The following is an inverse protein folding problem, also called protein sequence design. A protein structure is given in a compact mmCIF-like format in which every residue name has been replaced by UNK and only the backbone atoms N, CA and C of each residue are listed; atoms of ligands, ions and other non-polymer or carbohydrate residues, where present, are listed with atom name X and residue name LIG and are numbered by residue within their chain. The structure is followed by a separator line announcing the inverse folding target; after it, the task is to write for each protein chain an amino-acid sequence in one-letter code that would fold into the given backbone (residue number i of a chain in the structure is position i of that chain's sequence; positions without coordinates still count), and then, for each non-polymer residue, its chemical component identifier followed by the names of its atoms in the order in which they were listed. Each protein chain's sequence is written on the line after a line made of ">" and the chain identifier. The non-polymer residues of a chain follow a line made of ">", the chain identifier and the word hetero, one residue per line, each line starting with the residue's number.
data_IF_823787135124
#
_entry.id   IF_823787135124
#
_cell.length_a   1.000
_cell.length_b   1.000
_cell.length_c   1.000
_cell.angle_alpha   90.00
_cell.angle_beta   90.00
_cell.angle_gamma   90.00
#
_symmetry.space_group_name_H-M   'P 1'
#
loop_
_entity.id
_entity.type
_entity.pdbx_description
1 polymer ?
#
# COMPACT_ATOMS: atom_id res chain seq x y z
N UNK A 1 53.77 21.22 52.86
CA UNK A 1 55.16 20.33 52.23
C UNK A 1 54.49 19.55 51.44
N UNK A 2 54.47 19.36 50.02
CA UNK A 2 54.65 17.95 48.76
C UNK A 2 53.41 17.50 48.77
N UNK A 3 52.67 17.53 47.91
CA UNK A 3 52.96 16.89 46.58
C UNK A 3 51.75 17.53 45.13
N UNK A 4 52.17 18.17 44.67
CA UNK A 4 51.93 18.08 42.93
C UNK A 4 51.59 17.23 42.34
N UNK A 5 51.12 16.93 41.20
CA UNK A 5 50.76 15.91 39.84
C UNK A 5 49.92 14.32 40.30
N UNK A 6 48.96 14.89 39.65
CA UNK A 6 48.63 14.11 38.44
C UNK A 6 47.08 14.62 38.08
N UNK A 7 47.15 15.11 37.27
CA UNK A 7 46.48 15.40 35.98
C UNK A 7 46.97 15.09 34.74
N UNK A 8 46.49 13.95 34.52
CA UNK A 8 46.84 13.64 32.80
C UNK A 8 46.37 11.89 32.94
N UNK A 9 45.30 11.64 31.81
CA UNK A 9 44.98 10.70 31.22
C UNK A 9 44.14 9.54 31.36
N UNK A 10 42.79 10.05 31.32
CA UNK A 10 41.47 9.22 31.09
C UNK A 10 40.92 9.85 30.06
N UNK A 11 41.49 9.88 28.77
CA UNK A 11 41.40 10.35 27.48
C UNK A 11 40.38 8.83 27.40
N UNK A 12 38.66 9.27 26.51
CA UNK A 12 37.66 8.20 26.41
C UNK A 12 38.33 7.15 25.15
N UNK A 13 38.13 6.07 25.27
CA UNK A 13 38.57 5.11 24.04
C UNK A 13 37.65 5.66 22.80
N UNK A 14 36.42 5.81 22.98
CA UNK A 14 35.33 7.03 22.26
C UNK A 14 35.88 7.96 21.65
N UNK A 15 36.72 8.81 22.54
CA UNK A 15 37.22 10.24 21.84
C UNK A 15 38.66 10.07 21.04
N UNK A 16 39.06 8.70 21.37
CA UNK A 16 40.01 8.24 20.56
C UNK A 16 39.76 8.19 19.10
N UNK A 17 38.41 7.15 19.65
CA UNK A 17 37.92 6.79 18.33
C UNK A 17 37.52 7.54 17.15
N UNK A 18 36.58 8.55 17.49
CA UNK A 18 36.43 9.83 17.12
C UNK A 18 37.56 10.75 16.63
N UNK A 19 38.55 10.50 17.31
CA UNK A 19 39.65 11.88 16.65
C UNK A 19 40.53 10.92 15.21
N UNK A 20 40.40 9.12 15.29
CA UNK A 20 40.85 8.51 14.64
C UNK A 20 39.99 8.48 13.16
N UNK A 21 38.78 8.84 13.08
CA UNK A 21 38.18 8.62 12.09
C UNK A 21 37.75 10.33 11.75
N UNK A 22 39.17 11.18 12.11
CA UNK A 22 38.63 12.76 11.63
C UNK A 22 39.98 13.06 10.88
N UNK A 23 40.81 12.26 11.00
CA UNK A 23 41.67 12.53 9.72
C UNK A 23 41.03 12.63 8.33
N UNK A 24 40.39 13.81 8.11
CA UNK A 24 40.02 13.66 6.76
C UNK A 24 40.93 13.77 6.24
N UNK A 25 41.56 12.42 5.17
CA UNK A 25 42.41 12.78 4.03
C UNK A 25 42.62 14.13 3.20
N UNK A 26 43.51 14.35 2.88
CA UNK A 26 43.41 15.68 1.97
C UNK A 26 43.48 14.80 0.38
N UNK A 27 42.99 15.81 -0.49
CA UNK A 27 43.29 15.53 -1.92
C UNK A 27 44.61 15.30 -2.57
N UNK A 28 45.48 16.02 -1.61
CA UNK A 28 46.98 15.89 -1.85
C UNK A 28 47.90 14.46 -0.83
N UNK A 29 47.28 13.88 0.49
CA UNK A 29 47.35 12.76 0.57
C UNK A 29 46.74 11.54 -0.74
N UNK A 30 45.60 11.51 -1.02
CA UNK A 30 44.82 11.03 -1.92
C UNK A 30 45.51 10.56 -3.34
N UNK A 31 45.98 11.73 -3.74
CA UNK A 31 46.85 11.76 -5.13
C UNK A 31 48.27 10.97 -4.63
N UNK A 32 48.72 10.64 -3.92
CA UNK A 32 50.04 10.15 -3.40
C UNK A 32 49.51 8.84 -3.32
N UNK A 33 48.72 8.09 -2.78
CA UNK A 33 48.05 6.94 -2.76
C UNK A 33 47.57 6.17 -4.40
N UNK A 34 47.11 6.93 -5.21
CA UNK A 34 46.66 6.47 -6.11
C UNK A 34 47.66 5.59 -7.24
N UNK A 35 47.40 4.55 -7.63
CA UNK A 35 48.13 3.82 -8.80
C UNK A 35 48.41 4.32 -9.74
N UNK A 36 49.90 4.51 -10.19
CA UNK A 36 50.46 5.37 -11.70
C UNK A 36 50.85 4.41 -12.25
N UNK A 37 50.96 4.61 -13.65
CA UNK A 37 51.63 3.63 -14.65
C UNK A 37 53.10 4.30 -14.69
N UNK A 38 53.64 3.76 -15.54
CA UNK A 38 55.37 4.08 -15.94
C UNK A 38 55.31 5.60 -16.30
N UNK A 39 54.79 6.21 -16.93
CA UNK A 39 54.80 7.12 -17.14
C UNK A 39 54.44 8.80 -16.08
N UNK A 40 53.79 8.28 -14.88
CA UNK A 40 53.42 8.76 -13.93
C UNK A 40 52.34 9.21 -13.72
N UNK A 41 51.37 8.85 -14.44
CA UNK A 41 49.81 9.31 -14.47
C UNK A 41 49.27 8.29 -13.62
N UNK A 42 48.32 9.00 -13.05
CA UNK A 42 46.96 7.87 -12.24
C UNK A 42 46.31 7.11 -13.33
N UNK A 43 46.21 5.62 -12.99
CA UNK A 43 45.79 4.43 -13.62
C UNK A 43 44.38 4.90 -13.48
N UNK A 44 44.05 4.14 -14.46
CA UNK A 44 42.80 4.57 -15.04
C UNK A 44 41.74 3.38 -14.34
N UNK A 45 41.91 2.78 -13.52
CA UNK A 45 40.93 1.58 -12.72
C UNK A 45 39.98 2.20 -11.87
N UNK A 46 39.28 0.66 -11.78
CA UNK A 46 38.31 0.81 -10.48
C UNK A 46 38.54 1.17 -9.09
N UNK A 47 39.67 0.43 -9.10
CA UNK A 47 40.25 0.56 -7.59
C UNK A 47 40.50 1.89 -7.22
N UNK A 48 41.37 3.09 -8.15
CA UNK A 48 41.74 4.36 -7.77
C UNK A 48 40.32 5.02 -8.02
N UNK A 49 39.13 4.61 -8.60
CA UNK A 49 38.21 5.43 -8.72
C UNK A 49 37.78 5.01 -7.11
N UNK A 50 37.69 3.83 -6.49
CA UNK A 50 36.70 3.68 -5.05
C UNK A 50 37.48 4.19 -4.20
N UNK A 51 38.97 4.33 -3.97
CA UNK A 51 39.87 5.09 -3.21
C UNK A 51 39.60 6.78 -3.28
N UNK A 52 39.17 7.21 -3.96
CA UNK A 52 39.04 8.64 -4.04
C UNK A 52 36.70 8.69 -3.31
N UNK A 53 36.36 7.66 -4.17
CA UNK A 53 35.16 8.30 -3.25
C UNK A 53 35.16 7.80 -1.98
N UNK A 54 36.08 6.67 -1.60
CA UNK A 54 36.02 6.74 0.24
C UNK A 54 36.49 7.39 0.95
N UNK A 55 37.73 8.13 0.13
CA UNK A 55 38.01 8.66 1.28
C UNK A 55 38.35 10.61 1.01
N UNK A 56 37.94 10.81 -0.45
CA UNK A 56 37.52 12.16 -1.02
C UNK A 56 36.38 13.10 0.27
N UNK A 57 37.02 13.99 1.03
CA UNK A 57 36.36 14.84 1.91
C UNK A 57 35.12 15.22 0.95
N UNK A 58 34.70 15.47 -0.21
CA UNK A 58 33.59 15.95 -0.95
C UNK A 58 32.28 14.75 -1.27
N UNK A 59 33.28 13.68 -1.27
CA UNK A 59 32.78 12.71 -1.87
C UNK A 59 32.15 11.72 -1.19
N UNK A 60 33.09 11.32 -0.19
CA UNK A 60 33.13 10.30 1.03
C UNK A 60 31.44 10.47 1.78
N UNK A 61 30.82 9.09 1.44
CA UNK A 61 29.43 8.86 1.92
C UNK A 61 28.30 9.50 1.09
N UNK A 62 28.75 10.29 0.40
CA UNK A 62 27.16 11.67 -0.37
C UNK A 62 26.97 11.21 -1.37
N UNK A 63 27.16 9.90 -2.21
CA UNK A 63 26.91 9.04 -2.88
C UNK A 63 25.87 7.77 -2.41
N UNK A 64 25.07 7.73 -2.55
CA UNK A 64 23.90 6.53 -1.69
C UNK A 64 22.91 5.95 -2.40
N UNK A 65 22.38 4.67 -2.47
CA UNK A 65 21.45 3.93 -2.93
C UNK A 65 20.20 4.18 -2.29
N UNK A 66 19.19 4.21 -2.75
CA UNK A 66 18.16 4.96 -1.48
C UNK A 66 17.22 3.58 -2.24
N UNK A 67 16.66 2.81 -1.38
CA UNK A 67 16.19 1.57 -1.12
C UNK A 67 14.59 1.25 -1.68
N UNK A 68 14.32 2.62 -1.19
CA UNK A 68 12.53 3.25 -1.48
C UNK A 68 12.68 3.46 -3.26
N UNK A 69 13.35 4.10 -3.36
CA UNK A 69 13.13 4.30 -5.12
C UNK A 69 14.23 3.94 -5.58
N UNK A 70 15.33 2.75 -5.20
CA UNK A 70 16.29 2.25 -6.18
C UNK A 70 17.22 3.26 -6.91
N UNK A 71 16.85 4.28 -7.16
CA UNK A 71 17.91 5.38 -7.50
C UNK A 71 18.93 5.56 -6.52
N UNK A 72 20.01 6.08 -7.27
CA UNK A 72 21.13 6.70 -6.81
C UNK A 72 21.12 8.27 -5.97
N UNK A 73 21.03 8.34 -4.84
CA UNK A 73 21.07 9.86 -4.41
C UNK A 73 22.52 10.64 -3.81
N UNK A 74 22.64 11.96 -4.20
CA UNK A 74 23.16 12.56 -3.54
C UNK A 74 22.97 13.11 -2.33
N UNK A 75 23.85 12.44 -1.53
CA UNK A 75 23.44 13.33 0.22
C UNK A 75 25.08 14.28 0.39
N UNK A 76 24.19 15.39 1.06
CA UNK A 76 25.63 16.29 1.10
C UNK A 76 25.23 17.38 0.18
N UNK A 77 26.58 18.60 0.37
CA UNK A 77 27.28 19.83 -0.59
C UNK A 77 27.92 19.17 -1.26
N UNK A 78 27.97 19.22 -2.24
CA UNK A 78 29.12 19.01 -3.33
C UNK A 78 30.12 20.06 -4.14
N UNK A 79 29.38 21.13 -3.57
CA UNK A 79 29.76 22.62 -4.54
C UNK A 79 28.96 23.25 -5.22
N UNK A 80 28.02 22.05 -6.19
CA UNK A 80 27.37 22.95 -7.51
C UNK A 80 25.78 22.81 -6.19
N UNK A 81 25.36 23.44 -7.36
CA UNK A 81 23.57 23.77 -6.76
C UNK A 81 22.65 22.58 -7.75
N UNK A 82 22.11 22.04 -7.15
CA UNK A 82 21.17 21.00 -7.35
C UNK A 82 19.58 20.91 -7.10
N UNK A 83 18.80 20.83 -7.51
CA UNK A 83 17.37 20.58 -7.51
C UNK A 83 16.46 19.53 -7.05
N UNK A 84 17.16 18.52 -6.72
CA UNK A 84 16.77 17.47 -6.20
C UNK A 84 17.94 16.43 -5.38
N UNK A 85 17.79 15.26 -4.76
CA UNK A 85 18.58 14.55 -3.78
C UNK A 85 18.87 13.94 -5.26
N UNK A 86 18.12 13.32 -6.25
CA UNK A 86 18.64 12.06 -7.02
C UNK A 86 19.83 12.30 -7.85
N UNK A 87 20.31 11.31 -8.30
CA UNK A 87 21.40 11.49 -9.09
C UNK A 87 21.28 11.82 -10.69
N UNK A 88 21.56 12.80 -10.84
CA UNK A 88 21.22 13.48 -12.25
C UNK A 88 22.48 13.24 -13.37
N UNK A 89 22.42 13.44 -15.16
CA UNK A 89 23.34 12.97 -16.00
C UNK A 89 23.93 14.89 -15.67
N UNK A 90 23.77 15.73 -14.96
CA UNK A 90 23.99 16.56 -14.91
C UNK A 90 25.36 16.80 -13.94
N UNK A 91 25.04 15.91 -13.07
CA UNK A 91 25.95 15.42 -11.40
C UNK A 91 26.89 14.59 -12.00
N UNK A 92 26.24 13.68 -13.14
CA UNK A 92 27.70 12.95 -13.25
C UNK A 92 28.62 13.49 -14.00
N UNK A 93 28.60 14.66 -15.01
CA UNK A 93 29.42 15.15 -15.38
C UNK A 93 30.22 16.27 -14.68
N UNK A 94 29.63 16.80 -13.50
CA UNK A 94 29.87 17.49 -12.58
C UNK A 94 31.12 16.31 -11.76
N UNK A 95 30.66 14.98 -11.54
CA UNK A 95 31.39 14.50 -10.96
C UNK A 95 32.50 13.82 -11.76
N UNK A 96 32.59 13.79 -13.03
CA UNK A 96 33.39 13.18 -14.03
C UNK A 96 34.40 14.49 -13.98
N UNK A 97 34.44 15.47 -14.10
CA UNK A 97 35.30 16.74 -14.06
C UNK A 97 35.98 17.06 -13.09
N UNK A 98 35.84 16.63 -11.46
CA UNK A 98 35.98 16.94 -10.22
C UNK A 98 37.01 16.08 -9.97
N UNK A 99 36.82 14.48 -10.71
CA UNK A 99 38.04 13.33 -10.78
C UNK A 99 39.28 13.74 -11.65
N UNK A 100 38.37 14.28 -12.85
CA UNK A 100 39.40 14.60 -14.10
C UNK A 100 40.32 15.52 -13.73
N UNK A 101 40.06 17.11 -12.51
CA UNK A 101 40.34 17.89 -12.60
C UNK A 101 41.34 17.52 -11.10
N UNK A 102 40.71 16.82 -10.11
CA UNK A 102 41.71 16.51 -8.97
C UNK A 102 42.26 15.31 -9.13
N UNK A 103 42.21 14.43 -9.88
CA UNK A 103 43.05 13.08 -9.66
C UNK A 103 43.19 12.05 -10.65
N UNK A 104 42.92 12.98 -11.80
CA UNK A 104 43.46 12.77 -13.47
C UNK A 104 42.83 11.45 -13.91
N UNK A 105 41.54 10.87 -12.79
CA UNK A 105 41.26 10.18 -13.45
C UNK A 105 40.12 10.33 -14.68
N UNK A 106 40.02 9.52 -16.17
CA UNK A 106 39.49 9.98 -17.28
C UNK A 106 38.46 9.15 -17.64
N UNK A 107 38.37 8.16 -17.11
CA UNK A 107 37.57 7.25 -17.96
C UNK A 107 36.21 6.93 -16.75
N UNK A 108 35.40 7.53 -17.57
CA UNK A 108 33.92 7.88 -17.55
C UNK A 108 32.88 5.92 -17.40
N UNK A 109 33.58 4.71 -17.98
CA UNK A 109 32.63 3.78 -17.37
C UNK A 109 33.40 3.32 -15.89
N UNK A 110 34.49 3.14 -15.81
CA UNK A 110 35.11 3.03 -14.81
C UNK A 110 34.84 4.01 -13.50
N UNK A 111 34.34 5.08 -13.44
CA UNK A 111 33.64 6.10 -12.86
C UNK A 111 32.63 5.78 -12.20
N UNK A 112 31.87 5.45 -13.31
CA UNK A 112 30.52 5.31 -12.88
C UNK A 112 30.18 3.69 -12.69
N UNK A 113 31.29 2.67 -13.14
CA UNK A 113 30.90 1.66 -12.26
C UNK A 113 30.96 1.71 -10.56
N UNK A 114 32.43 2.26 -10.06
CA UNK A 114 32.96 2.66 -9.05
C UNK A 114 32.05 3.35 -8.01
N UNK A 115 31.03 4.46 -8.64
CA UNK A 115 30.37 5.26 -8.40
C UNK A 115 28.89 4.46 -7.72
N UNK A 116 28.43 3.13 -9.12
CA UNK A 116 27.66 2.10 -8.62
C UNK A 116 27.42 1.54 -7.34
N UNK A 117 29.01 0.99 -7.22
CA UNK A 117 29.39 0.19 -6.08
C UNK A 117 29.52 0.89 -4.68
N UNK A 118 29.98 2.20 -4.89
CA UNK A 118 30.12 3.23 -3.56
C UNK A 118 28.37 3.12 -3.16
N UNK A 119 27.21 3.54 -4.00
CA UNK A 119 25.77 3.67 -3.94
C UNK A 119 25.35 2.56 -2.93
N UNK A 120 25.60 1.74 -3.60
CA UNK A 120 25.33 0.19 -3.28
C UNK A 120 25.80 -0.13 -1.32
N UNK A 121 27.13 0.46 -1.77
CA UNK A 121 27.64 0.02 -0.13
C UNK A 121 26.67 1.29 0.96
N UNK A 122 26.67 2.37 0.32
CA UNK A 122 26.23 3.40 1.03
C UNK A 122 24.70 3.33 0.78
N UNK A 123 24.28 2.14 1.09
CA UNK A 123 22.36 1.91 0.59
C UNK A 123 21.74 2.89 2.43
N UNK A 124 20.42 3.37 2.16
CA UNK A 124 19.40 3.85 3.24
C UNK A 124 18.22 3.75 2.61
N UNK A 125 17.15 3.13 3.26
CA UNK A 125 15.73 3.36 3.08
C UNK A 125 14.96 4.94 3.99
N UNK A 126 14.50 5.73 3.02
CA UNK A 126 14.11 7.32 4.00
C UNK A 126 13.45 6.82 5.24
N UNK A 127 12.23 6.35 4.48
CA UNK A 127 11.09 5.98 5.36
C UNK A 127 11.81 5.27 6.97
N UNK A 128 12.14 4.06 6.85
CA UNK A 128 13.23 3.47 8.09
C UNK A 128 14.29 4.35 8.80
N UNK A 129 15.18 5.37 8.06
CA UNK A 129 15.73 6.67 8.79
C UNK A 129 14.97 7.27 9.19
N UNK A 130 13.84 7.59 8.79
CA UNK A 130 12.79 8.60 9.63
C UNK A 130 12.10 7.89 10.84
N UNK A 131 11.51 6.80 10.83
CA UNK A 131 10.99 6.30 11.77
C UNK A 131 11.41 5.81 12.91
N UNK A 132 12.87 5.63 12.66
CA UNK A 132 13.81 5.31 14.17
C UNK A 132 14.19 6.17 14.50
N UNK A 133 13.98 7.52 14.20
CA UNK A 133 14.29 9.33 14.88
C UNK A 133 12.76 8.90 16.05
N UNK A 134 12.14 8.60 15.32
CA UNK A 134 10.59 9.19 16.02
C UNK A 134 10.78 8.60 17.57
N UNK A 135 10.28 9.84 18.38
CA UNK A 135 10.23 9.19 19.75
C UNK A 135 8.87 9.52 20.38
N UNK A 136 8.18 8.60 20.98
CA UNK A 136 6.90 8.72 21.42
C UNK A 136 6.81 9.38 22.34
N UNK A 137 5.47 10.49 22.82
CA UNK A 137 5.10 11.11 24.08
C UNK A 137 4.27 10.26 25.10
N UNK A 138 3.69 9.29 24.53
CA UNK A 138 3.33 8.73 25.62
C UNK A 138 1.95 8.56 25.32
N UNK A 139 1.15 9.71 24.62
CA UNK A 139 -0.16 9.31 23.76
C UNK A 139 -0.87 8.83 23.54
N UNK A 140 -1.90 8.21 23.03
CA UNK A 140 -2.24 7.19 21.93
C UNK A 140 -3.11 8.09 21.25
N UNK A 141 -2.77 7.68 19.49
CA UNK A 141 -3.71 8.89 18.75
C UNK A 141 -3.85 8.14 17.81
N UNK A 142 -3.57 6.94 17.51
CA UNK A 142 -3.78 6.02 16.13
C UNK A 142 -4.94 5.67 16.13
N UNK A 143 -5.82 5.52 17.29
CA UNK A 143 -7.72 5.14 17.43
C UNK A 143 -8.15 6.43 16.83
N UNK A 144 -7.69 7.92 17.00
CA UNK A 144 -8.35 9.21 16.82
C UNK A 144 -8.14 9.55 15.50
N UNK A 145 -7.21 9.07 14.79
CA UNK A 145 -6.96 9.72 13.30
C UNK A 145 -8.06 9.92 12.42
N UNK A 146 -8.93 8.90 12.51
CA UNK A 146 -9.94 9.28 11.01
C UNK A 146 -11.15 9.59 11.80
N UNK A 147 -11.67 9.44 13.26
CA UNK A 147 -12.55 10.14 13.89
C UNK A 147 -12.44 11.60 14.28
N UNK A 148 -10.72 11.95 14.36
CA UNK A 148 -10.46 13.53 14.34
C UNK A 148 -10.58 14.37 13.29
N UNK A 149 -10.01 13.78 11.83
CA UNK A 149 -9.85 14.33 10.84
C UNK A 149 -10.94 14.19 9.82
N UNK A 150 -11.69 13.44 9.94
CA UNK A 150 -12.64 12.61 9.07
C UNK A 150 -13.74 12.32 9.26
N UNK A 151 -13.87 12.64 10.22
CA UNK A 151 -15.30 12.30 11.22
C UNK A 151 -15.94 11.29 11.54
N UNK A 152 -14.95 10.05 10.70
CA UNK A 152 -14.90 8.39 11.36
C UNK A 152 -16.04 8.11 12.44
N UNK A 153 -16.44 7.16 12.41
CA UNK A 153 -17.08 6.32 13.84
C UNK A 153 -15.78 5.78 14.77
N UNK A 154 -15.83 6.18 16.16
CA UNK A 154 -15.15 5.91 17.19
C UNK A 154 -15.10 4.16 17.59
N UNK A 155 -15.50 3.44 16.59
CA UNK A 155 -15.62 1.86 17.09
C UNK A 155 -14.70 1.22 16.85
N UNK A 156 -14.60 -0.19 17.22
CA UNK A 156 -13.54 -1.28 16.96
C UNK A 156 -13.31 -1.31 16.22
N UNK A 157 -13.99 -1.60 14.87
CA UNK A 157 -14.10 -2.03 13.69
C UNK A 157 -12.14 -0.73 13.01
N UNK A 158 -12.87 0.59 13.14
CA UNK A 158 -12.43 1.30 12.66
C UNK A 158 -10.99 1.77 13.50
N UNK A 159 -10.53 1.54 14.54
CA UNK A 159 -9.66 1.60 15.32
C UNK A 159 -8.53 0.66 14.95
N UNK A 160 -9.21 -0.74 14.90
CA UNK A 160 -8.48 -1.72 14.07
C UNK A 160 -7.74 -1.63 13.04
N UNK A 161 -8.79 -1.32 12.72
CA UNK A 161 -8.20 -1.31 10.57
C UNK A 161 -7.06 0.05 10.31
N UNK A 162 -6.75 1.22 11.51
CA UNK A 162 -6.00 2.13 11.28
C UNK A 162 -4.80 1.37 11.84
N UNK A 163 -4.78 1.04 13.33
CA UNK A 163 -4.01 0.37 13.46
C UNK A 163 -2.96 -0.77 12.91
N UNK A 164 -3.95 -1.71 12.20
CA UNK A 164 -3.49 -2.86 11.42
C UNK A 164 -2.64 -2.16 10.22
N UNK A 165 -3.56 -0.69 9.43
CA UNK A 165 -2.71 -0.48 8.38
C UNK A 165 -1.50 0.19 8.87
N UNK A 166 -1.13 0.62 10.06
CA UNK A 166 -0.01 1.42 10.19
C UNK A 166 1.24 0.32 9.95
N UNK A 167 0.60 -0.38 11.02
CA UNK A 167 1.75 -1.44 11.63
C UNK A 167 1.91 -2.30 10.02
N UNK A 168 1.10 -2.83 9.17
CA UNK A 168 1.23 -3.21 7.30
C UNK A 168 2.15 -2.42 6.61
N UNK A 169 2.05 -0.96 6.95
CA UNK A 169 3.45 -0.21 6.31
C UNK A 169 4.48 0.18 7.18
N UNK A 170 4.18 -0.07 8.06
CA UNK A 170 5.70 -0.65 9.00
C UNK A 170 6.45 -1.54 8.42
N UNK A 171 6.13 -2.78 8.77
CA UNK A 171 6.07 -3.81 8.32
C UNK A 171 6.48 -3.59 6.54
N UNK A 172 6.04 -3.31 5.77
CA UNK A 172 6.44 -3.57 3.80
C UNK A 172 7.75 -2.72 3.83
N UNK A 173 7.68 -2.02 4.93
CA UNK A 173 8.77 -1.70 4.34
C UNK A 173 10.47 -2.03 5.45
N UNK A 174 10.25 -2.52 6.72
CA UNK A 174 11.40 -3.75 7.16
C UNK A 174 11.52 -4.76 6.73
N UNK A 175 10.97 -5.48 5.71
CA UNK A 175 10.55 -6.96 5.49
C UNK A 175 9.57 -6.91 4.23
N UNK A 176 10.15 -5.87 3.47
CA UNK A 176 9.98 -6.14 1.92
C UNK A 176 9.47 -7.12 1.74
N UNK A 177 8.27 -7.06 0.85
CA UNK A 177 7.05 -8.76 -0.04
C UNK A 177 6.81 -9.26 1.34
N UNK A 178 6.27 -8.86 2.44
CA UNK A 178 5.60 -9.14 3.60
C UNK A 178 3.66 -9.58 2.98
N UNK A 179 3.33 -10.32 3.15
CA UNK A 179 1.97 -10.59 2.96
C UNK A 179 0.95 -9.52 3.44
N UNK A 180 0.50 -8.75 2.56
CA UNK A 180 -0.73 -7.81 3.09
C UNK A 180 -1.68 -7.33 2.19
N UNK A 181 -2.96 -7.70 2.45
CA UNK A 181 -3.74 -7.90 0.65
C UNK A 181 -5.38 -6.81 1.44
N UNK A 182 -5.01 -6.08 2.49
CA UNK A 182 -6.05 -5.16 3.02
C UNK A 182 -5.82 -3.58 2.70
N UNK A 183 -6.80 -3.22 2.33
CA UNK A 183 -6.76 -1.66 1.25
C UNK A 183 -8.28 -0.73 1.74
N UNK A 184 -7.52 -0.20 2.90
CA UNK A 184 -8.51 1.00 3.82
C UNK A 184 -9.01 2.04 2.78
N UNK A 185 -10.81 1.80 2.29
CA UNK A 185 -11.24 2.75 1.38
C UNK A 185 -11.60 3.54 2.13
N UNK A 186 -11.75 5.05 2.32
CA UNK A 186 -12.32 6.52 3.14
C UNK A 186 -13.36 6.42 2.27
N UNK A 187 -14.61 6.65 2.74
CA UNK A 187 -16.05 6.69 1.65
C UNK A 187 -16.58 7.80 2.27
N UNK A 188 -16.81 8.53 1.26
CA UNK A 188 -17.67 9.79 1.96
C UNK A 188 -17.48 11.39 1.46
N UNK A 189 -18.60 12.52 1.53
CA UNK A 189 -18.69 13.65 0.72
C UNK A 189 -17.47 14.12 0.13
N UNK A 190 -17.67 14.58 -1.47
CA UNK A 190 -16.60 15.60 -1.81
C UNK A 190 -15.75 16.47 -0.51
N UNK A 191 -14.55 16.88 -0.93
CA UNK A 191 -13.75 17.83 0.07
C UNK A 191 -13.46 17.70 1.15
N UNK A 192 -13.98 16.19 2.09
CA UNK A 192 -13.78 15.55 3.46
C UNK A 192 -12.30 15.58 3.80
N UNK A 193 -11.03 15.65 2.54
CA UNK A 193 -9.93 16.14 3.32
C UNK A 193 -9.36 14.67 2.92
N UNK A 194 -10.04 13.64 2.13
CA UNK A 194 -9.54 12.02 2.07
C UNK A 194 -8.07 11.76 1.63
N UNK A 195 -8.04 12.09 0.44
CA UNK A 195 -6.86 12.05 -0.33
C UNK A 195 -5.46 13.05 0.30
N UNK A 196 -5.74 14.18 1.11
CA UNK A 196 -5.04 15.10 2.01
C UNK A 196 -4.49 13.55 3.24
N UNK A 197 -5.83 13.38 3.55
CA UNK A 197 -5.08 12.51 4.87
C UNK A 197 -4.22 11.32 4.29
N UNK A 198 -4.29 10.87 3.36
CA UNK A 198 -3.36 10.13 3.04
C UNK A 198 -2.03 10.19 2.86
N UNK A 199 -1.96 12.05 2.09
CA UNK A 199 -0.81 12.45 1.53
C UNK A 199 -0.02 12.64 2.74
N UNK A 200 -0.41 13.05 3.90
CA UNK A 200 -0.18 13.74 5.28
C UNK A 200 0.61 12.38 6.07
N UNK A 201 -0.40 11.04 5.82
CA UNK A 201 0.13 10.19 6.48
C UNK A 201 1.15 9.06 6.02
N UNK A 202 1.24 9.74 4.80
CA UNK A 202 2.96 9.20 4.01
C UNK A 202 4.65 10.24 4.86
N UNK A 203 4.04 11.24 5.57
CA UNK A 203 4.79 12.27 6.64
C UNK A 203 5.54 13.04 5.49
N UNK A 204 6.06 12.82 4.04
CA UNK A 204 6.55 13.20 3.44
C UNK A 204 5.82 12.99 2.12
N UNK A 205 5.22 13.77 1.30
CA UNK A 205 4.26 14.05 0.41
C UNK A 205 5.30 12.88 -1.13
N UNK A 206 5.88 12.97 -1.10
CA UNK A 206 7.26 12.45 -2.10
C UNK A 206 6.83 11.14 -1.67
N UNK A 207 6.99 10.67 -0.51
CA UNK A 207 5.73 8.90 -0.75
C UNK A 207 5.00 9.14 -0.95
N UNK A 208 3.76 9.86 -1.39
CA UNK A 208 2.53 9.34 -1.55
C UNK A 208 2.39 9.59 -3.05
N UNK A 209 1.43 9.19 -3.53
CA UNK A 209 1.01 8.38 -5.19
C UNK A 209 -0.13 8.18 -5.47
N UNK A 210 -0.88 9.35 -6.16
CA UNK A 210 -2.20 9.15 -6.54
C UNK A 210 -2.42 8.59 -8.03
N UNK A 211 -1.10 8.78 -8.58
CA UNK A 211 -1.58 8.34 -10.37
C UNK A 211 -0.86 7.59 -10.86
N UNK A 212 -2.02 6.05 -10.14
CA UNK A 212 -1.76 5.11 -10.24
C UNK A 212 -3.52 5.02 -10.71
N UNK A 213 -3.63 5.37 -11.74
CA UNK A 213 -4.94 5.39 -12.70
C UNK A 213 -5.53 4.07 -13.71
N UNK A 214 -4.28 2.70 -13.40
CA UNK A 214 -4.34 1.74 -14.55
C UNK A 214 -3.80 0.80 -14.30
N UNK A 215 -3.91 -0.57 -13.72
CA UNK A 215 -3.24 -1.31 -13.50
C UNK A 215 -2.90 -2.30 -14.38
N UNK A 216 -3.28 -2.36 -15.77
CA UNK A 216 -2.46 -2.76 -17.02
C UNK A 216 -1.16 -2.03 -17.60
N UNK A 217 -1.22 -0.78 -17.02
CA UNK A 217 -0.14 -0.43 -17.44
C UNK A 217 1.51 -0.80 -17.46
N UNK A 218 2.11 -0.84 -18.51
CA UNK A 218 3.48 -1.58 -18.50
C UNK A 218 4.70 -0.70 -17.04
N UNK A 219 3.61 0.65 -17.17
CA UNK A 219 4.87 1.17 -16.44
C UNK A 219 4.40 1.33 -14.74
N UNK A 220 3.29 0.80 -14.28
CA UNK A 220 2.73 0.87 -13.04
C UNK A 220 3.85 0.55 -12.38
N UNK A 221 4.68 0.03 -12.36
CA UNK A 221 6.15 -0.02 -11.06
C UNK A 221 6.50 1.20 -11.32
N UNK A 222 6.82 1.82 -12.16
CA UNK A 222 8.00 3.09 -11.98
C UNK A 222 6.67 3.84 -11.74
N UNK A 223 5.50 4.07 -11.37
CA UNK A 223 4.45 4.68 -10.69
C UNK A 223 4.18 4.11 -9.31
N UNK A 224 4.78 3.45 -8.85
CA UNK A 224 4.93 2.64 -7.57
C UNK A 224 6.12 2.58 -6.76
N UNK A 225 6.99 2.83 -7.54
CA UNK A 225 8.91 3.14 -6.92
C UNK A 225 8.84 4.36 -6.60
N UNK A 226 9.49 4.23 -5.19
CA UNK A 226 9.63 5.81 -4.49
C UNK A 226 8.38 6.14 -3.28
N UNK A 227 7.41 5.20 -3.66
CA UNK A 227 6.15 5.46 -2.77
C UNK A 227 5.98 4.65 -1.53
N UNK A 228 5.54 5.09 -0.21
CA UNK A 228 5.09 3.82 0.83
C UNK A 228 3.75 3.97 0.56
N UNK A 229 2.72 5.64 0.66
CA UNK A 229 1.53 4.59 0.44
C UNK A 229 0.76 5.41 -1.05
N UNK A 230 -0.10 4.75 -2.00
CA UNK A 230 -0.20 4.80 -2.89
C UNK A 230 -1.96 4.72 -2.94
N UNK A 231 -2.18 5.97 -3.13
CA UNK A 231 -3.98 6.24 -3.19
C UNK A 231 -4.50 5.49 -4.55
N UNK A 232 -5.69 5.16 -4.57
CA UNK A 232 -6.23 4.47 -5.76
C UNK A 232 -7.74 5.51 -5.77
N UNK A 233 -7.57 6.39 -6.57
CA UNK A 233 -8.72 7.27 -6.39
C UNK A 233 -9.54 6.65 -7.33
N UNK A 234 -11.20 6.72 -6.92
CA UNK A 234 -11.83 6.49 -7.60
C UNK A 234 -12.15 5.32 -8.23
N UNK A 235 -11.63 4.14 -7.62
CA UNK A 235 -11.48 2.57 -8.32
C UNK A 235 -12.31 2.20 -8.99
N UNK A 236 -13.70 2.53 -8.66
CA UNK A 236 -14.97 1.62 -9.34
C UNK A 236 -15.71 1.68 -9.69
N UNK A 237 -16.07 3.26 -9.97
CA UNK A 237 -17.31 3.46 -11.23
C UNK A 237 -17.56 2.93 -12.39
N UNK A 238 -17.27 1.96 -12.73
CA UNK A 238 -16.74 0.94 -14.44
C UNK A 238 -16.21 -0.38 -13.94
N UNK A 239 -15.90 -0.83 -13.00
CA UNK A 239 -15.14 -2.20 -13.08
C UNK A 239 -15.95 -3.09 -13.64
N UNK A 240 -16.05 -4.21 -14.49
CA UNK A 240 -16.41 -5.36 -14.92
C UNK A 240 -15.92 -6.28 -14.03
N UNK A 241 -16.39 -7.53 -13.80
CA UNK A 241 -15.85 -8.71 -13.31
C UNK A 241 -14.48 -8.98 -13.72
N UNK A 242 -13.84 -9.15 -14.66
CA UNK A 242 -12.36 -9.22 -14.71
C UNK A 242 -11.65 -8.33 -14.27
N UNK A 243 -11.99 -7.22 -14.31
CA UNK A 243 -11.33 -5.99 -13.51
C UNK A 243 -11.12 -6.10 -12.40
N UNK A 244 -12.48 -6.35 -11.42
CA UNK A 244 -12.00 -7.14 -10.11
C UNK A 244 -10.62 -8.25 -9.73
N UNK A 245 -10.89 -9.37 -10.70
CA UNK A 245 -10.00 -9.99 -9.72
C UNK A 245 -8.32 -9.75 -10.22
N UNK A 246 -8.49 -8.35 -11.37
CA UNK A 246 -6.71 -8.00 -11.71
C UNK A 246 -6.39 -7.20 -10.61
N UNK A 247 -7.56 -6.80 -9.96
CA UNK A 247 -7.25 -5.64 -8.74
C UNK A 247 -6.94 -6.24 -7.54
N UNK A 248 -7.69 -7.33 -7.27
CA UNK A 248 -7.42 -8.44 -6.16
C UNK A 248 -6.19 -8.89 -6.10
N UNK A 249 -5.46 -9.47 -7.45
CA UNK A 249 -4.44 -10.18 -7.49
C UNK A 249 -3.37 -8.97 -7.36
N UNK A 250 -3.53 -7.95 -7.88
CA UNK A 250 -2.58 -6.85 -7.84
C UNK A 250 -2.48 -6.35 -6.63
N UNK A 251 -3.66 -6.00 -5.75
CA UNK A 251 -3.32 -5.89 -4.12
C UNK A 251 -2.51 -6.85 -3.30
N UNK A 252 -2.68 -8.30 -4.12
CA UNK A 252 -2.34 -9.09 -3.09
C UNK A 252 -0.64 -9.61 -3.73
N UNK A 253 -0.28 -9.15 -4.65
CA UNK A 253 1.20 -9.40 -5.14
C UNK A 253 2.49 -9.08 -4.11
N UNK A 254 3.49 -9.95 -3.94
CA UNK A 254 4.55 -9.62 -2.59
C UNK A 254 5.62 -8.75 -3.21
N UNK A 255 5.69 -9.37 -4.67
CA UNK A 255 7.07 -8.67 -5.70
C UNK A 255 6.19 -8.54 -6.51
N UNK A 256 7.22 -7.29 -7.29
CA UNK A 256 6.96 -6.91 -8.73
C UNK A 256 8.12 -7.42 -9.24
N UNK A 257 8.09 -8.29 -10.83
CA UNK A 257 9.05 -8.32 -11.35
C UNK A 257 9.31 -7.72 -12.46
N UNK A 258 10.54 -6.89 -13.12
CA UNK A 258 10.10 -5.94 -14.05
C UNK A 258 11.93 -5.49 -14.58
N UNK A 259 11.95 -5.21 -15.85
CA UNK A 259 13.37 -4.42 -16.04
C UNK A 259 13.45 -3.01 -15.96
N UNK A 260 14.29 -2.44 -15.15
CA UNK A 260 14.36 -0.95 -15.74
C UNK A 260 15.04 -0.72 -16.66
N UNK A 261 14.99 -0.03 -17.92
CA UNK A 261 15.36 0.24 -18.88
C UNK A 261 17.47 0.36 -18.30
N UNK A 262 17.96 0.20 -19.47
CA UNK A 262 19.34 -0.35 -19.11
C UNK A 262 20.30 -1.35 -18.35
N UNK A 263 19.28 -1.91 -17.37
CA UNK A 263 19.17 -2.81 -16.44
C UNK A 263 19.44 -4.19 -18.00
N UNK A 264 20.77 -5.49 -17.52
CA UNK A 264 20.58 -6.25 -18.33
C UNK A 264 19.76 -7.23 -18.10
N UNK A 265 19.45 -7.53 -17.09
CA UNK A 265 18.15 -8.33 -16.37
C UNK A 265 17.09 -7.68 -15.89
N UNK A 266 16.03 -8.52 -15.67
CA UNK A 266 14.67 -8.23 -15.04
C UNK A 266 15.38 -8.95 -13.48
N UNK A 267 15.15 -7.79 -12.20
CA UNK A 267 15.25 -8.08 -11.17
C UNK A 267 13.81 -8.27 -10.45
N UNK A 268 13.36 -9.07 -9.45
CA UNK A 268 12.34 -9.54 -8.31
C UNK A 268 12.62 -8.06 -7.15
N UNK A 269 11.35 -7.12 -7.47
CA UNK A 269 11.26 -5.77 -6.57
C UNK A 269 10.50 -6.59 -5.23
N UNK A 270 10.76 -6.89 -4.07
CA UNK A 270 9.27 -6.95 -3.28
C UNK A 270 9.22 -5.39 -2.78
N UNK A 271 7.58 -5.64 -2.78
CA UNK A 271 6.82 -4.67 -2.40
C UNK A 271 7.25 -4.20 -1.24
N UNK A 272 7.28 -2.85 -0.96
CA UNK A 272 7.55 -1.94 0.24
C UNK A 272 6.00 -0.93 0.22
N UNK A 273 5.28 -0.72 -0.53
CA UNK A 273 4.21 0.18 -0.33
C UNK A 273 2.99 -0.65 0.27
N UNK A 274 2.06 -0.09 0.75
CA UNK A 274 0.59 -0.40 0.80
C UNK A 274 -0.58 0.92 -0.35
N UNK A 275 -1.82 0.18 -0.33
CA UNK A 275 -2.87 0.62 -0.87
C UNK A 275 -3.92 1.42 -0.20
N UNK A 276 -4.48 2.47 -0.20
CA UNK A 276 -5.56 2.99 0.01
C UNK A 276 -6.49 3.33 -0.92
N UNK A 277 -7.72 3.47 -1.03
CA UNK A 277 -8.73 3.84 -1.76
C UNK A 277 -9.50 4.52 -1.07
N UNK A 278 -9.79 6.28 -2.09
CA UNK A 278 -10.63 6.75 -1.37
C UNK A 278 -12.07 7.07 -2.44
N UNK A 279 -13.30 6.85 -1.91
CA UNK A 279 -14.91 6.97 -2.89
C UNK A 279 -15.52 8.15 -2.55
N UNK A 280 -15.97 8.47 -3.39
CA UNK A 280 -16.91 9.60 -2.94
C UNK A 280 -18.91 9.03 -3.42
N UNK A 281 -18.69 7.58 -4.09
CA UNK A 281 -20.15 6.52 -4.13
C UNK A 281 -19.62 5.79 -3.02
N UNK A 282 -21.12 5.62 -2.20
CA UNK A 282 -21.54 4.49 -1.29
C UNK A 282 -20.94 3.40 -2.25
N UNK A 283 -21.83 3.13 -3.13
CA UNK A 283 -21.89 1.61 -4.08
C UNK A 283 -20.49 1.72 -5.21
N UNK A 284 -19.35 2.19 -4.40
CA UNK A 284 -17.89 1.89 -4.80
C UNK A 284 -17.79 0.37 -5.15
N UNK A 285 -18.16 -0.63 -3.87
CA UNK A 285 -17.28 -2.02 -4.17
C UNK A 285 -18.07 -2.65 -5.39
N UNK A 286 -17.42 -3.49 -5.53
CA UNK A 286 -17.60 -4.38 -6.82
C UNK A 286 -18.85 -5.41 -6.71
N UNK A 287 -19.79 -5.17 -7.23
CA UNK A 287 -20.49 -6.68 -7.20
C UNK A 287 -19.44 -8.42 -6.95
N UNK A 288 -18.98 -8.19 -6.27
CA UNK A 288 -18.41 -9.67 -5.85
C UNK A 288 -19.00 -10.02 -5.15
N UNK A 289 -20.05 -11.53 -5.78
CA UNK A 289 -20.47 -12.98 -4.96
C UNK A 289 -19.49 -13.64 -4.20
N UNK A 290 -18.02 -13.62 -4.80
CA UNK A 290 -17.13 -14.07 -3.91
C UNK A 290 -16.22 -13.45 -2.74
N UNK A 291 -17.07 -12.21 -2.25
CA UNK A 291 -16.22 -11.30 -1.00
C UNK A 291 -15.59 -10.14 -1.88
N UNK A 292 -15.57 -9.43 -0.62
CA UNK A 292 -15.02 -8.26 -0.59
C UNK A 292 -13.58 -7.98 0.17
N UNK A 293 -12.85 -9.23 0.90
CA UNK A 293 -12.56 -9.33 1.87
C UNK A 293 -10.92 -8.15 1.85
N UNK A 294 -10.60 -7.90 0.72
CA UNK A 294 -9.53 -6.98 0.46
C UNK A 294 -10.13 -5.77 0.37
N UNK A 295 -10.82 -4.77 0.65
CA UNK A 295 -11.74 -3.43 0.88
C UNK A 295 -11.64 -3.57 2.24
N UNK A 296 -11.56 -2.48 2.99
CA UNK A 296 -11.88 -2.15 4.12
C UNK A 296 -12.29 -0.96 4.00
N UNK A 297 -13.91 -0.33 3.76
CA UNK A 297 -14.50 0.66 3.83
C UNK A 297 -14.74 1.21 5.28
N UNK A 298 -14.38 2.38 5.03
CA UNK A 298 -14.53 3.55 6.37
C UNK A 298 -15.37 4.85 6.26
N UNK A 299 -16.57 4.68 6.65
CA UNK A 299 -17.03 5.81 6.27
C UNK A 299 -16.61 7.41 7.06
N UNK A 300 -17.20 8.25 6.45
CA UNK A 300 -16.03 10.18 6.45
C UNK A 300 -17.41 10.78 6.53
N UNK A 301 -17.69 11.58 7.53
CA UNK A 301 -18.52 12.49 7.70
C UNK A 301 -17.91 13.51 8.27
N UNK A 302 -18.05 14.83 6.88
CA UNK A 302 -17.21 16.38 7.20
C UNK A 302 -18.19 17.07 8.50
N UNK A 303 -18.80 16.75 8.15
CA UNK A 303 -20.18 17.30 9.72
C UNK A 303 -19.86 16.71 10.95
N UNK A 304 -18.78 15.75 11.11
CA UNK A 304 -18.48 15.45 12.46
C UNK A 304 -16.97 15.61 12.89
N UNK A 305 -16.01 15.87 11.70
CA UNK A 305 -14.84 16.60 11.87
C UNK A 305 -14.35 17.48 12.91
N UNK A 306 -14.18 17.01 13.98
CA UNK A 306 -13.49 17.87 15.06
C UNK A 306 -12.59 19.15 14.41
N UNK A 307 -11.75 18.54 13.83
CA UNK A 307 -10.55 19.53 12.95
C UNK A 307 -10.32 19.40 11.49
N UNK A 308 -10.72 20.17 10.24
CA UNK A 308 -10.35 19.72 9.40
C UNK A 308 -8.84 19.76 8.99
N UNK A 309 -7.97 18.63 8.47
CA UNK A 309 -6.99 18.72 7.97
C UNK A 309 -5.70 19.90 7.88
N UNK A 310 -6.43 19.95 6.91
CA UNK A 310 -5.59 21.66 6.49
C UNK A 310 -5.88 22.67 7.23
N UNK A 311 -6.93 23.00 8.22
CA UNK A 311 -6.99 24.10 9.15
C UNK A 311 -5.72 24.46 9.79
N UNK A 312 -4.96 23.30 10.46
CA UNK A 312 -3.66 23.81 10.69
C UNK A 312 -2.48 22.46 10.21
N UNK A 313 -1.77 22.81 9.20
CA UNK A 313 -0.89 21.72 8.51
C UNK A 313 0.31 21.16 9.59
N UNK A 314 0.54 22.03 10.29
CA UNK A 314 1.75 22.09 11.27
C UNK A 314 1.36 21.00 12.03
N UNK A 315 0.28 21.48 13.12
CA UNK A 315 0.03 20.70 14.18
C UNK A 315 -0.66 19.14 13.55
N UNK A 316 -1.68 19.38 12.18
CA UNK A 316 -1.61 17.82 11.85
C UNK A 316 -0.86 17.04 11.46
N UNK A 317 0.24 17.19 10.65
CA UNK A 317 1.62 16.83 10.59
C UNK A 317 2.43 16.22 11.82
N UNK A 318 2.49 16.90 12.94
CA UNK A 318 3.11 16.63 13.66
C UNK A 318 1.90 15.37 14.95
N UNK A 319 0.76 15.59 15.11
CA UNK A 319 0.18 14.60 15.37
C UNK A 319 -0.08 13.14 14.45
N UNK A 320 0.43 13.26 13.41
CA UNK A 320 0.60 12.07 12.83
C UNK A 320 2.28 11.72 12.93
N UNK A 321 2.76 12.34 13.12
CA UNK A 321 4.04 12.46 13.29
C UNK A 321 4.12 11.21 14.89
N UNK A 322 3.68 11.84 15.80
CA UNK A 322 3.32 10.87 17.03
C UNK A 322 2.56 10.05 16.93
N UNK A 323 1.44 9.91 15.92
CA UNK A 323 1.09 8.65 15.52
C UNK A 323 2.11 7.09 15.07
N UNK A 324 2.31 7.95 14.05
CA UNK A 324 3.89 6.91 13.76
C UNK A 324 4.45 6.54 14.64
N UNK A 325 4.90 7.40 15.45
CA UNK A 325 5.81 6.93 17.28
C UNK A 325 5.39 6.25 17.69
N UNK A 326 4.28 6.33 18.14
CA UNK A 326 3.24 5.12 18.82
C UNK A 326 3.41 4.05 17.70
N UNK A 327 2.56 4.24 16.58
CA UNK A 327 2.98 2.66 15.84
C UNK A 327 4.32 1.80 15.38
N UNK A 328 5.64 2.39 15.88
CA UNK A 328 6.35 2.23 16.04
C UNK A 328 6.79 1.71 17.44
N UNK A 329 6.47 1.85 18.69
CA UNK A 329 6.37 1.13 19.65
C UNK A 329 5.52 0.29 19.97
N UNK A 330 4.45 0.27 19.19
CA UNK A 330 3.87 -1.00 18.98
C UNK A 330 4.72 -2.25 18.31
N UNK A 331 4.66 -2.15 17.35
CA UNK A 331 6.07 -2.43 16.21
C UNK A 331 7.14 -3.26 17.15
N UNK A 332 7.82 -2.40 17.92
CA UNK A 332 8.58 -2.83 18.44
C UNK A 332 8.31 -3.56 19.76
N UNK A 333 7.40 -3.42 20.23
CA UNK A 333 6.99 -4.32 21.48
C UNK A 333 6.72 -5.81 21.11
N UNK A 334 6.58 -6.17 19.67
CA UNK A 334 6.67 -8.11 19.42
C UNK A 334 5.35 -8.33 18.48
N UNK A 335 4.86 -9.39 18.35
CA UNK A 335 4.20 -10.25 17.77
C UNK A 335 2.75 -9.56 17.32
N UNK A 336 2.94 -8.98 15.80
CA UNK A 336 1.69 -8.53 14.93
C UNK A 336 1.33 -9.82 14.47
N UNK A 337 -0.29 -9.93 14.06
CA UNK A 337 -0.34 -10.24 12.90
C UNK A 337 -1.05 -9.53 12.12
N UNK A 338 -0.65 -9.52 10.43
CA UNK A 338 -1.48 -8.64 9.92
C UNK A 338 -2.48 -9.13 9.31
N UNK A 339 -3.43 -9.29 9.99
CA UNK A 339 -4.62 -9.91 9.62
C UNK A 339 -5.50 -9.21 11.03
N UNK A 340 -7.10 -9.17 10.66
CA UNK A 340 -8.23 -8.57 11.08
C UNK A 340 -8.72 -9.86 11.96
N UNK A 341 -9.03 -9.14 13.60
CA UNK A 341 -9.90 -10.40 14.25
C UNK A 341 -11.20 -11.16 13.91
N UNK A 342 -11.18 -12.40 13.91
CA UNK A 342 -12.42 -12.78 13.59
C UNK A 342 -13.59 -11.98 13.82
N UNK A 343 -13.86 -11.16 14.76
CA UNK A 343 -15.25 -10.11 14.91
C UNK A 343 -14.85 -9.14 13.94
N UNK A 344 -13.63 -8.82 14.08
CA UNK A 344 -13.95 -7.66 13.05
C UNK A 344 -13.93 -8.14 11.15
N UNK A 345 -13.91 -9.46 10.73
CA UNK A 345 -13.98 -9.65 9.65
C UNK A 345 -14.99 -10.15 9.55
N UNK A 346 -16.12 -10.50 10.42
CA UNK A 346 -17.88 -10.97 10.61
C UNK A 346 -18.18 -9.33 9.87
N UNK A 347 -18.13 -8.52 11.20
CA UNK A 347 -18.49 -7.18 11.04
C UNK A 347 -18.24 -6.55 9.72
N UNK A 348 -17.00 -6.46 8.92
CA UNK A 348 -15.98 -5.83 7.82
C UNK A 348 -17.29 -6.59 6.70
N UNK A 349 -17.73 -7.84 6.52
CA UNK A 349 -18.24 -9.00 5.52
C UNK A 349 -19.83 -7.87 5.71
N UNK A 350 -20.58 -7.71 6.79
CA UNK A 350 -21.88 -7.04 6.95
C UNK A 350 -21.68 -5.94 6.35
N UNK A 351 -21.12 -5.12 6.27
CA UNK A 351 -20.86 -3.51 6.20
C UNK A 351 -20.72 -3.85 5.03
N UNK A 352 -19.62 -4.74 4.44
CA UNK A 352 -19.65 -4.31 2.73
C UNK A 352 -20.59 -4.58 2.02
N UNK A 353 -21.64 -5.21 2.59
CA UNK A 353 -22.69 -5.04 1.75
C UNK A 353 -23.99 -3.80 1.57
N UNK A 354 -23.39 -2.96 2.22
CA UNK A 354 -23.99 -1.95 2.48
C UNK A 354 -23.34 -0.64 1.15
N UNK A 355 -22.05 -1.13 0.63
CA UNK A 355 -20.92 -0.28 -0.31
C UNK A 355 -21.30 -1.10 -1.64
N UNK A 356 -21.84 -2.25 -1.27
CA UNK A 356 -22.02 -3.05 -2.86
C UNK A 356 -23.57 -2.29 -4.13
N UNK A 357 -23.08 -1.87 -5.29
CA UNK A 357 -24.52 -1.73 -5.99
C UNK A 357 -25.43 -2.78 -5.93
N UNK A 358 -26.73 -2.17 -6.07
CA UNK A 358 -27.89 -3.05 -6.42
C UNK A 358 -27.68 -4.24 -7.71
N UNK A 359 -27.69 -5.25 -7.12
CA UNK A 359 -27.79 -6.29 -8.67
C UNK A 359 -29.37 -6.21 -8.88
N UNK A 360 -29.50 -5.21 -9.93
CA UNK A 360 -30.40 -4.85 -11.09
C UNK A 360 -31.33 -6.92 -11.40
N UNK A 361 -30.35 -7.80 -11.55
CA UNK A 361 -30.28 -8.91 -11.86
C UNK A 361 -31.38 -9.55 -10.86
N UNK A 362 -30.66 -9.34 -8.96
CA UNK A 362 -31.82 -10.09 -8.31
C UNK A 362 -32.98 -9.55 -8.43
N UNK A 363 -33.61 -8.04 -8.40
CA UNK A 363 -34.55 -7.63 -8.37
C UNK A 363 -35.96 -8.57 -9.46
N UNK A 364 -34.72 -8.51 -10.94
CA UNK A 364 -35.63 -9.32 -11.72
C UNK A 364 -35.84 -10.49 -11.67
N UNK A 365 -35.22 -11.36 -11.07
CA UNK A 365 -35.29 -13.27 -10.84
C UNK A 365 -36.10 -12.67 -9.42
N UNK A 366 -35.78 -12.54 -8.24
CA UNK A 366 -37.31 -12.50 -7.64
C UNK A 366 -38.57 -12.62 -7.69
N UNK A 367 -38.99 -11.15 -8.28
CA UNK A 367 -40.24 -10.98 -9.29
C UNK A 367 -40.72 -11.93 -9.94
N UNK A 368 -39.82 -12.18 -10.80
CA UNK A 368 -40.10 -13.60 -11.85
C UNK A 368 -40.33 -14.64 -10.68
N UNK A 369 -39.76 -15.34 -9.95
CA UNK A 369 -39.92 -16.44 -8.97
C UNK A 369 -40.75 -16.38 -8.12
N UNK A 370 -41.47 -15.06 -7.94
CA UNK A 370 -42.36 -14.92 -6.45
C UNK A 370 -43.50 -14.86 -7.36
N UNK A 371 -44.09 -14.75 -8.97
CA UNK A 371 -44.96 -14.85 -9.81
C UNK A 371 -45.20 -16.73 -10.75
N UNK A 372 -44.04 -17.51 -10.05
CA UNK A 372 -44.08 -18.77 -10.92
C UNK A 372 -44.40 -19.52 -10.11
N UNK A 373 -45.23 -20.44 -11.03
CA UNK A 373 -46.12 -21.34 -9.92
C UNK A 373 -45.32 -22.52 -9.96
N UNK A 374 -44.35 -23.25 -10.76
CA UNK A 374 -43.31 -24.01 -10.79
C UNK A 374 -42.56 -24.11 -9.61
N UNK A 375 -42.40 -25.03 -8.90
CA UNK A 375 -41.01 -25.50 -7.96
C UNK A 375 -39.75 -25.37 -8.18
N UNK A 376 -40.36 -25.75 -9.70
CA UNK A 376 -38.56 -26.25 -9.86
C UNK A 376 -38.10 -24.79 -11.17
N UNK A 377 -36.64 -24.59 -11.07
CA UNK A 377 -36.22 -23.73 -12.19
C UNK A 377 -34.76 -23.74 -12.11
N UNK A 378 -34.29 -23.57 -13.41
CA UNK A 378 -33.25 -23.92 -14.01
C UNK A 378 -32.56 -22.48 -14.66
N UNK A 379 -31.13 -22.42 -14.78
CA UNK A 379 -30.45 -21.50 -15.05
C UNK A 379 -31.06 -20.99 -16.50
N UNK A 380 -31.47 -21.76 -17.57
CA UNK A 380 -31.24 -21.51 -18.77
C UNK A 380 -32.90 -20.78 -19.01
N UNK A 381 -34.02 -21.57 -17.90
CA UNK A 381 -35.44 -21.20 -17.56
C UNK A 381 -35.40 -19.81 -17.20
N UNK A 382 -34.70 -19.47 -16.41
CA UNK A 382 -34.23 -17.85 -15.76
C UNK A 382 -34.14 -17.10 -16.74
N UNK A 383 -32.76 -17.25 -17.93
CA UNK A 383 -32.24 -16.75 -18.59
C UNK A 383 -33.05 -16.22 -19.65
N UNK A 384 -34.20 -17.35 -20.13
CA UNK A 384 -34.85 -16.99 -21.38
C UNK A 384 -36.55 -16.46 -21.03
N UNK A 385 -36.51 -16.22 -19.80
CA UNK A 385 -38.33 -16.18 -19.06
C UNK A 385 -37.60 -14.94 -18.26
N UNK A 386 -37.02 -14.90 -17.09
CA UNK A 386 -37.28 -13.76 -16.76
C UNK A 386 -36.40 -12.29 -16.92
N UNK A 387 -35.26 -12.34 -17.85
CA UNK A 387 -34.52 -11.88 -18.96
C UNK A 387 -35.41 -11.42 -20.12
N UNK A 388 -36.06 -12.12 -20.34
CA UNK A 388 -36.76 -12.19 -21.93
C UNK A 388 -35.75 -12.12 -23.21
N UNK A 389 -35.16 -13.34 -23.11
CA UNK A 389 -34.46 -13.72 -23.81
C UNK A 389 -34.80 -15.27 -24.85
N UNK A 390 -36.03 -15.20 -24.66
CA UNK A 390 -36.77 -16.54 -25.36
C UNK A 390 -36.00 -16.87 -26.19
N UNK A 391 -35.59 -16.32 -27.44
CA UNK A 391 -35.15 -17.21 -28.86
C UNK A 391 -33.13 -16.96 -28.66
N UNK A 392 -32.35 -16.35 -27.79
CA UNK A 392 -31.18 -16.44 -27.63
C UNK A 392 -30.62 -17.71 -26.58
N UNK A 393 -29.47 -18.16 -27.41
CA UNK A 393 -28.43 -19.14 -26.67
C UNK A 393 -27.98 -18.58 -25.66
N UNK A 394 -27.98 -18.61 -23.97
CA UNK A 394 -27.14 -18.03 -23.31
C UNK A 394 -25.78 -18.91 -23.46
N UNK A 395 -24.65 -17.21 -23.14
CA UNK A 395 -23.34 -17.40 -23.02
C UNK A 395 -23.30 -18.18 -22.03
N UNK A 396 -22.20 -19.19 -21.63
CA UNK A 396 -21.76 -19.84 -20.39
C UNK A 396 -21.62 -18.71 -19.01
N UNK A 397 -20.71 -17.70 -19.68
CA UNK A 397 -20.84 -16.60 -18.37
C UNK A 397 -22.09 -15.87 -17.88
N UNK A 398 -23.02 -15.89 -18.47
CA UNK A 398 -24.40 -15.28 -18.41
C UNK A 398 -25.51 -16.57 -17.39
N UNK A 399 -25.20 -17.82 -18.13
CA UNK A 399 -25.64 -18.87 -17.14
C UNK A 399 -24.95 -18.72 -15.63
N UNK A 400 -23.51 -18.95 -15.28
CA UNK A 400 -22.46 -18.50 -14.16
C UNK A 400 -23.00 -17.23 -13.63
N UNK A 401 -23.65 -16.35 -13.75
CA UNK A 401 -24.15 -15.28 -13.12
C UNK A 401 -25.04 -15.53 -12.66
N UNK A 402 -26.09 -15.73 -13.16
CA UNK A 402 -27.65 -16.22 -12.50
C UNK A 402 -27.75 -17.39 -11.76
N UNK A 403 -26.85 -18.61 -11.75
CA UNK A 403 -26.54 -19.50 -10.61
C UNK A 403 -25.61 -18.47 -9.93
N UNK A 404 -25.24 -18.20 -9.52
CA UNK A 404 -24.48 -16.75 -8.89
C UNK A 404 -25.65 -16.16 -7.90
N UNK A 405 -26.53 -15.77 -8.00
CA UNK A 405 -27.77 -14.96 -7.51
C UNK A 405 -28.72 -16.00 -7.21
N UNK A 406 -28.68 -16.53 -8.10
CA UNK A 406 -29.92 -18.08 -7.00
C UNK A 406 -28.87 -18.40 -5.52
N UNK A 407 -27.65 -18.88 -5.93
CA UNK A 407 -26.83 -19.72 -4.94
C UNK A 407 -26.61 -18.60 -3.48
N UNK A 408 -26.41 -16.96 -3.77
CA UNK A 408 -25.88 -16.44 -2.63
C UNK A 408 -27.01 -15.01 -2.45
N UNK A 409 -27.88 -15.27 -3.17
CA UNK A 409 -28.63 -14.00 -3.17
C UNK A 409 -30.36 -13.89 -3.04
N UNK A 410 -30.88 -15.50 -3.79
CA UNK A 410 -31.68 -15.48 -3.46
C UNK A 410 -32.26 -16.82 -2.42
N UNK A 411 -33.74 -16.08 -1.52
CA UNK A 411 -33.68 -17.07 -0.47
C UNK A 411 -35.26 -17.84 -0.59
N UNK A 412 -34.95 -19.09 0.00
CA UNK A 412 -36.42 -20.17 0.06
C UNK A 412 -36.26 -21.05 -1.35
N UNK A 413 -34.71 -21.33 -2.05
CA UNK A 413 -34.79 -21.90 -3.22
C UNK A 413 -33.21 -22.93 -2.62
N UNK A 414 -33.32 -23.90 -2.81
CA UNK A 414 -32.08 -25.16 -2.83
C UNK A 414 -31.80 -25.51 -4.03
N UNK A 415 -30.49 -26.09 -3.96
CA UNK A 415 -29.62 -26.43 -5.30
C UNK A 415 -29.81 -27.84 -5.72
N UNK A 416 -30.42 -28.25 -6.56
CA UNK A 416 -30.74 -29.61 -7.29
C UNK A 416 -29.57 -30.17 -7.87
N UNK A 417 -28.53 -31.56 -8.29
CA UNK A 417 -27.94 -32.36 -9.22
C UNK A 417 -28.79 -32.39 -10.56
N UNK A 418 -29.69 -32.66 -10.47
CA UNK A 418 -30.67 -32.68 -11.83
C UNK A 418 -32.19 -33.05 -11.98
N UNK A 419 -32.30 -32.15 -12.58
CA UNK A 419 -34.14 -32.50 -12.72
C UNK A 419 -34.30 -32.48 -13.81
N UNK A 420 -35.67 -32.88 -15.07
CA UNK A 420 -35.90 -32.36 -16.49
C UNK A 420 -36.97 -31.30 -16.34
N UNK A 421 -36.59 -30.37 -16.54
CA UNK A 421 -37.26 -29.38 -17.09
C UNK A 421 -37.82 -29.08 -18.32
N UNK A 422 -39.48 -28.69 -18.27
CA UNK A 422 -40.36 -29.14 -19.87
C UNK A 422 -39.67 -28.26 -20.24
N UNK A 423 -39.51 -28.04 -21.66
CA UNK A 423 -39.24 -27.56 -22.78
C UNK A 423 -37.63 -27.10 -22.72
N UNK A 424 -36.86 -27.40 -21.68
CA UNK A 424 -35.16 -27.51 -21.60
C UNK A 424 -34.60 -28.37 -20.59
N UNK A 425 -35.28 -29.31 -21.01
CA UNK A 425 -34.22 -30.93 -21.06
C UNK A 425 -33.77 -31.00 -19.61
N UNK A 426 -32.87 -31.86 -19.62
CA UNK A 426 -32.48 -32.25 -17.96
C UNK A 426 -31.38 -31.20 -17.37
N UNK A 427 -31.44 -30.55 -16.62
CA UNK A 427 -30.55 -29.66 -16.01
C UNK A 427 -30.11 -29.65 -14.81
N UNK A 428 -29.02 -28.53 -14.39
CA UNK A 428 -29.17 -28.59 -12.70
C UNK A 428 -30.01 -27.52 -12.84
N UNK A 429 -30.50 -26.84 -11.51
CA UNK A 429 -31.74 -26.38 -11.17
C UNK A 429 -31.62 -26.07 -9.57
N UNK A 430 -32.60 -25.70 -9.13
CA UNK A 430 -33.09 -24.67 -7.96
C UNK A 430 -34.59 -25.75 -7.64
N UNK A 431 -34.95 -26.10 -6.58
CA UNK A 431 -36.18 -26.39 -6.06
C UNK A 431 -36.73 -25.50 -5.05
N UNK A 432 -37.94 -24.87 -4.98
CA UNK A 432 -38.41 -23.94 -4.09
C UNK A 432 -38.49 -24.97 -2.61
N UNK A 433 -38.28 -24.09 -1.57
CA UNK A 433 -38.14 -24.74 0.35
C UNK A 433 -39.75 -24.46 0.53
N UNK A 434 -40.51 -25.89 0.09
CA UNK A 434 -41.66 -25.49 0.89
C UNK A 434 -41.79 -25.29 2.22
N UNK A 435 -42.28 -23.72 2.70
CA UNK A 435 -42.73 -23.41 4.20
C UNK A 435 -41.94 -22.28 4.89
N UNK A 436 -42.67 -21.04 3.95
CA UNK A 436 -41.96 -20.03 4.80
C UNK A 436 -43.48 -18.93 4.39
N UNK A 437 -44.26 -19.39 3.48
CA UNK A 437 -45.65 -18.96 3.27
C UNK A 437 -47.14 -19.43 4.03
N UNK A 438 -46.38 -20.48 5.15
CA UNK A 438 -47.31 -20.62 5.60
C UNK A 438 -47.78 -19.72 7.28
N UNK A 439 -48.63 -18.73 7.54
CA UNK A 439 -48.21 -18.38 9.02
C UNK A 439 -48.27 -19.12 10.12
N UNK A 440 -46.93 -19.12 10.51
CA UNK A 440 -46.82 -19.68 11.97
C UNK A 440 -47.52 -19.57 13.12
N UNK A 441 -48.39 -20.44 13.20
CA UNK A 441 -49.55 -20.18 14.30
C UNK A 441 -48.30 -19.99 15.39
N UNK A 442 -48.90 -18.58 16.35
CA UNK A 442 -48.34 -18.50 17.76
C UNK A 442 -48.45 -19.89 18.42
N UNK A 443 -47.61 -20.11 19.36
CA UNK A 443 -47.45 -20.99 20.62
C UNK A 443 -48.22 -20.46 21.29
N UNK A 444 -49.76 -21.60 21.68
CA UNK A 444 -50.46 -20.43 22.57
C UNK A 444 -50.33 -19.62 23.93
N UNK A 445 -48.83 -19.64 24.37
CA UNK A 445 -48.05 -19.04 25.20
C UNK A 445 -47.77 -18.09 24.72
N UNK A 446 -47.98 -17.55 24.09
CA UNK A 446 -47.08 -15.98 23.45
C UNK A 446 -48.19 -14.96 23.68
N UNK A 447 -48.03 -13.88 24.80
CA UNK A 447 -48.28 -12.47 25.32
C UNK A 447 -47.87 -11.80 24.01
N UNK A 448 -49.05 -11.19 23.66
CA UNK A 448 -49.02 -9.84 22.34
C UNK A 448 -49.28 -8.62 22.79
N UNK A 449 -48.05 -7.73 22.90
CA UNK A 449 -47.90 -6.96 23.37
C UNK A 449 -48.77 -5.43 23.32
N UNK A 450 -50.48 -6.12 23.02
CA UNK A 450 -50.92 -4.73 22.75
C UNK A 450 -52.34 -5.22 22.82
N UNK A 451 -52.64 -6.00 23.97
CA UNK A 451 -53.99 -6.16 24.43
C UNK A 451 -54.01 -5.44 26.41
N UNK A 452 -54.15 -4.17 26.32
CA UNK A 452 -54.71 -3.86 27.61
C UNK A 452 -54.84 -2.54 27.66
N UNK A 453 -55.80 -1.20 27.30
CA UNK A 453 -56.14 -0.53 28.12
C UNK A 453 -57.70 0.04 27.38
#
# INVERSE_FOLDING_TARGET
>A
MQRESESEDNISWNEIGEVLDSEMSTVEDIRADLARNDKGNSCQTINNCMLVFHRDPLLKGSIRKNELSGKIDIVGNLGWQRTSSSLTDTDVYQIHWYLEKNYGLKNDRNINKAMNIVASENRYHPIRDYLEKLKWDGQPRIDNLLPRYLGADCDDYTKEIMRLFMLAAIHRVYEPGCKFEIMVCLVGGQGAGKSTFFRFLAINDEWFSDDLKRMDDDNVYRKMQGHWIIEMSEMMATVNAKSIEDIKSFISRQKETYKIPYETHPEDRPRQCVFVGTSNNMDFLPLDRTGNRRFAPVLVHPEWVEKHILEDEKESREYIRQAWAEAMELYRNGFHELKLSGKTEEYLKEMQKDFMPEDAKVGIIQNWLDELAEDYVCSIMIYKEAFSHEYDTPKDWELKEINNVMNHSIVGWEKISSHRFAGYGTQRGWRRVAGKNEFQNLPEDVVIPFEER
#
